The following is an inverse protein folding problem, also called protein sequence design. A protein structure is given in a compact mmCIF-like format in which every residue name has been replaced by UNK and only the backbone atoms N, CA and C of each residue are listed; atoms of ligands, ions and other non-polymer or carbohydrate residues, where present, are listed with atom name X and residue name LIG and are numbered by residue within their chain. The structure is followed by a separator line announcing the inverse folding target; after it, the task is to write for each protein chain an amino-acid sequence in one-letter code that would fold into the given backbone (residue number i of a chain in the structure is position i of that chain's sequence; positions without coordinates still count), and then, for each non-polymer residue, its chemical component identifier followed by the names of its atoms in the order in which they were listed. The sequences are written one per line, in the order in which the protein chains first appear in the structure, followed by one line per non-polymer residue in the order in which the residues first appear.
data_IF_596801447246
#
_entry.id   IF_596801447246
#
_cell.length_a   1.000
_cell.length_b   1.000
_cell.length_c   1.000
_cell.angle_alpha   90.00
_cell.angle_beta   90.00
_cell.angle_gamma   90.00
#
_symmetry.space_group_name_H-M   'P 1'
#
loop_
_entity.id
_entity.type
_entity.pdbx_description
1 polymer ?
#
# COMPACT_ATOMS: atom_id res chain seq x y z
N UNK A 1 -33.47 -16.06 25.46
CA UNK A 1 -33.91 -14.48 25.91
C UNK A 1 -32.74 -13.69 25.03
N UNK A 2 -33.50 -13.25 23.89
CA UNK A 2 -32.55 -12.17 22.91
C UNK A 2 -32.40 -10.94 23.61
N UNK A 3 -30.94 -10.20 23.62
CA UNK A 3 -30.85 -9.22 24.29
C UNK A 3 -31.80 -8.00 22.63
N UNK A 4 -32.49 -7.85 22.93
CA UNK A 4 -32.83 -6.95 21.80
C UNK A 4 -32.05 -5.44 21.76
N UNK A 5 -30.76 -5.54 20.88
CA UNK A 5 -29.97 -4.50 20.97
C UNK A 5 -30.47 -3.62 20.21
N UNK A 6 -30.96 -2.43 21.96
CA UNK A 6 -31.33 -1.63 21.51
C UNK A 6 -30.49 -0.52 20.40
N UNK A 7 -31.50 -0.19 19.61
CA UNK A 7 -30.51 0.40 18.48
C UNK A 7 -30.88 2.00 18.68
N UNK A 8 -31.63 2.19 19.53
CA UNK A 8 -30.75 3.84 19.92
C UNK A 8 -29.77 4.25 20.72
N UNK A 9 -29.05 3.86 20.90
CA UNK A 9 -27.51 3.85 21.91
C UNK A 9 -26.79 4.61 20.67
N UNK A 10 -26.56 6.07 20.18
CA UNK A 10 -25.81 6.98 19.55
C UNK A 10 -24.52 6.70 19.84
N UNK A 11 -23.73 5.90 20.36
CA UNK A 11 -22.67 5.66 20.55
C UNK A 11 -22.00 4.29 19.48
N UNK A 12 -20.88 4.84 18.89
CA UNK A 12 -20.31 3.33 18.52
C UNK A 12 -20.33 2.09 18.87
N UNK A 13 -20.70 1.25 18.86
CA UNK A 13 -20.51 -0.56 18.69
C UNK A 13 -19.60 -1.12 18.18
N UNK A 14 -18.89 -1.49 18.40
CA UNK A 14 -17.80 -2.73 18.22
C UNK A 14 -18.87 -3.99 17.60
N UNK A 15 -19.57 -4.48 18.86
CA UNK A 15 -20.95 -5.39 18.66
C UNK A 15 -21.60 -5.44 17.10
N UNK A 16 -21.75 -4.22 16.92
CA UNK A 16 -22.26 -4.15 15.41
C UNK A 16 -21.13 -4.05 14.32
N UNK A 17 -20.16 -3.42 13.80
CA UNK A 17 -19.24 -3.38 14.04
C UNK A 17 -18.96 -4.77 13.01
N UNK A 18 -18.69 -5.71 14.16
CA UNK A 18 -18.18 -7.06 13.97
C UNK A 18 -19.87 -8.19 13.17
N UNK A 19 -21.12 -7.49 13.73
CA UNK A 19 -21.61 -7.84 12.57
C UNK A 19 -21.35 -8.01 10.99
N UNK A 20 -21.01 -6.51 10.62
CA UNK A 20 -20.87 -6.45 8.99
C UNK A 20 -19.50 -6.89 9.27
N UNK A 21 -18.39 -7.08 9.66
CA UNK A 21 -17.35 -7.96 9.09
C UNK A 21 -18.07 -9.18 8.83
N UNK A 22 -18.82 -10.42 10.17
CA UNK A 22 -19.31 -11.23 9.68
C UNK A 22 -19.99 -11.86 8.28
N UNK A 23 -20.53 -10.22 8.25
CA UNK A 23 -21.55 -10.50 6.56
C UNK A 23 -20.37 -10.46 5.70
N UNK A 24 -19.30 -9.81 5.45
CA UNK A 24 -18.38 -9.90 4.60
C UNK A 24 -17.41 -10.79 4.55
N UNK A 25 -17.53 -11.45 5.86
CA UNK A 25 -16.52 -12.62 6.27
C UNK A 25 -16.12 -13.75 4.97
N UNK A 26 -17.01 -14.15 4.11
CA UNK A 26 -16.75 -14.81 3.00
C UNK A 26 -15.59 -14.11 2.12
N UNK A 27 -15.83 -13.63 1.50
CA UNK A 27 -14.92 -12.58 0.55
C UNK A 27 -13.78 -12.19 1.32
N UNK A 28 -13.39 -11.74 2.63
CA UNK A 28 -12.78 -11.29 3.12
C UNK A 28 -11.55 -12.79 3.21
N UNK A 29 -12.09 -13.82 3.63
CA UNK A 29 -11.42 -14.97 3.95
C UNK A 29 -10.55 -15.10 2.57
N UNK A 30 -11.61 -15.23 1.43
CA UNK A 30 -11.15 -15.99 0.61
C UNK A 30 -9.60 -14.81 -0.50
N UNK A 31 -9.93 -13.14 0.03
CA UNK A 31 -9.42 -12.48 -0.44
C UNK A 31 -8.07 -12.94 0.62
N UNK A 32 -7.96 -13.37 1.64
CA UNK A 32 -6.38 -13.36 2.24
C UNK A 32 -6.03 -14.52 1.43
N UNK A 33 -6.95 -15.72 1.66
CA UNK A 33 -6.41 -17.09 1.04
C UNK A 33 -5.81 -16.83 0.01
N UNK A 34 -6.34 -15.97 -1.10
CA UNK A 34 -5.89 -15.89 -2.61
C UNK A 34 -4.31 -14.87 -2.55
N UNK A 35 -4.12 -13.98 -1.40
CA UNK A 35 -3.33 -13.14 -1.27
C UNK A 35 -2.42 -13.88 -0.43
N UNK A 36 -2.47 -14.68 0.58
CA UNK A 36 -1.11 -15.32 1.20
C UNK A 36 -0.79 -16.38 0.08
N UNK A 37 -1.23 -17.10 -0.67
CA UNK A 37 -1.11 -17.89 -1.48
C UNK A 37 -0.05 -17.41 -3.07
N UNK A 38 -0.09 -16.29 -3.10
CA UNK A 38 0.25 -15.33 -4.20
C UNK A 38 1.97 -15.32 -3.40
N UNK A 39 1.51 -14.64 -2.25
CA UNK A 39 2.92 -14.31 -1.43
C UNK A 39 4.17 -15.26 -1.51
N UNK A 40 3.34 -16.62 -0.98
CA UNK A 40 3.92 -17.61 -0.27
C UNK A 40 4.67 -18.24 -2.05
N UNK A 41 3.65 -18.44 -2.86
CA UNK A 41 4.12 -18.26 -4.27
C UNK A 41 5.29 -17.91 -5.04
N UNK A 42 5.28 -16.46 -4.43
CA UNK A 42 6.26 -15.31 -5.35
C UNK A 42 7.33 -15.59 -4.00
N UNK A 43 7.15 -15.83 -2.78
CA UNK A 43 8.76 -16.21 -1.87
C UNK A 43 9.58 -17.62 -2.56
N UNK A 44 8.89 -18.44 -2.49
CA UNK A 44 9.37 -20.37 -3.37
C UNK A 44 10.02 -20.06 -4.76
N UNK A 45 9.35 -18.93 -5.72
CA UNK A 45 10.01 -18.88 -6.91
C UNK A 45 11.11 -17.59 -6.49
N UNK A 46 11.45 -16.72 -5.62
CA UNK A 46 12.55 -15.81 -5.01
C UNK A 46 13.33 -16.99 -4.33
N UNK A 47 12.99 -17.81 -3.61
CA UNK A 47 14.21 -18.94 -3.36
C UNK A 47 15.01 -19.86 -4.20
N UNK A 48 14.01 -20.04 -5.35
CA UNK A 48 14.31 -21.17 -6.68
C UNK A 48 15.54 -20.34 -7.20
N UNK A 49 15.35 -18.75 -7.32
CA UNK A 49 16.00 -17.79 -8.15
C UNK A 49 17.47 -17.23 -7.67
N UNK A 50 17.66 -17.79 -6.67
CA UNK A 50 19.10 -17.96 -5.48
C UNK A 50 19.80 -18.97 -6.66
N UNK A 51 19.66 -19.86 -7.05
CA UNK A 51 20.45 -21.18 -7.57
C UNK A 51 20.73 -19.92 -9.13
N UNK A 52 20.16 -18.79 -9.63
CA UNK A 52 19.81 -18.76 -10.68
C UNK A 52 20.48 -16.87 -11.09
N UNK A 53 21.08 -16.35 -10.03
CA UNK A 53 21.26 -14.63 -10.18
C UNK A 53 20.16 -13.76 -10.44
N UNK A 54 19.13 -14.72 -10.45
CA UNK A 54 17.92 -13.22 -10.95
C UNK A 54 17.27 -12.65 -10.04
N UNK A 55 17.57 -12.64 -8.33
CA UNK A 55 16.77 -12.40 -7.34
C UNK A 55 16.50 -11.36 -7.47
N UNK A 56 17.16 -10.07 -8.09
CA UNK A 56 16.88 -8.35 -8.00
C UNK A 56 15.68 -8.52 -8.70
N UNK A 57 15.49 -8.89 -9.90
CA UNK A 57 14.11 -9.21 -10.78
C UNK A 57 12.97 -9.36 -9.98
N UNK A 58 12.60 -10.66 -9.14
CA UNK A 58 11.99 -11.57 -8.19
C UNK A 58 11.68 -10.58 -7.31
N UNK A 59 12.65 -9.75 -6.60
CA UNK A 59 12.24 -8.77 -5.33
C UNK A 59 11.61 -7.78 -5.81
N UNK A 60 11.59 -7.37 -7.01
CA UNK A 60 11.04 -5.91 -7.52
C UNK A 60 9.76 -6.66 -7.95
N UNK A 61 9.73 -7.62 -9.03
CA UNK A 61 8.38 -8.39 -8.89
C UNK A 61 7.30 -8.72 -7.69
N UNK A 62 8.17 -8.79 -6.20
CA UNK A 62 7.29 -9.20 -5.42
C UNK A 62 6.89 -8.00 -4.53
N UNK A 63 7.63 -6.99 -4.74
CA UNK A 63 7.45 -5.56 -4.15
C UNK A 63 6.18 -4.96 -4.70
N UNK A 64 6.32 -5.24 -6.51
CA UNK A 64 5.24 -4.42 -7.17
C UNK A 64 3.83 -5.31 -6.82
N UNK A 65 3.85 -6.17 -6.54
CA UNK A 65 2.68 -7.24 -6.45
C UNK A 65 2.22 -6.85 -4.79
N UNK A 66 3.17 -7.01 -3.77
CA UNK A 66 2.68 -6.42 -2.88
C UNK A 66 1.79 -5.10 -2.98
N UNK A 67 2.56 -4.60 -3.22
CA UNK A 67 1.53 -2.83 -3.55
C UNK A 67 0.25 -2.91 -4.28
N UNK A 68 0.09 -3.43 -5.34
CA UNK A 68 -1.31 -4.04 -5.84
C UNK A 68 -2.26 -4.52 -4.88
N UNK A 69 -1.83 -5.65 -4.55
CA UNK A 69 -2.60 -6.20 -2.88
C UNK A 69 -2.99 -4.81 -1.95
N UNK A 70 -1.96 -4.37 -1.81
CA UNK A 70 -2.72 -3.30 -0.93
C UNK A 70 -3.34 -2.29 -1.47
N UNK A 71 -3.08 -1.79 -3.01
CA UNK A 71 -3.92 -0.84 -3.18
C UNK A 71 -5.63 -1.65 -3.69
N UNK A 72 -5.90 -2.78 -4.17
CA UNK A 72 -6.88 -3.27 -4.34
C UNK A 72 -7.63 -3.73 -3.22
N UNK A 73 -6.98 -3.54 -2.02
CA UNK A 73 -7.68 -4.55 -0.25
C UNK A 73 -8.74 -3.79 -0.44
N UNK A 74 -9.63 -2.87 -1.06
CA UNK A 74 -11.10 -2.26 -0.38
C UNK A 74 -12.05 -2.77 -1.66
N UNK A 75 -11.18 -3.76 -3.02
CA UNK A 75 -12.40 -3.96 -3.66
C UNK A 75 -13.36 -5.14 -3.26
N UNK A 76 -12.89 -6.04 -1.81
CA UNK A 76 -13.59 -6.95 -1.06
C UNK A 76 -15.39 -6.72 -0.57
N UNK A 77 -15.19 -5.37 -0.46
CA UNK A 77 -16.61 -4.54 -0.33
C UNK A 77 -16.88 -4.27 -1.50
N UNK A 78 -16.69 -4.33 -2.76
CA UNK A 78 -17.83 -4.25 -3.73
C UNK A 78 -18.24 -5.35 -4.63
N UNK A 79 -17.23 -6.81 -4.37
CA UNK A 79 -17.87 -8.21 -4.58
C UNK A 79 -18.71 -8.51 -4.38
N UNK A 80 -19.72 -8.11 -3.08
CA UNK A 80 -20.81 -8.30 -2.50
C UNK A 80 -21.69 -7.45 -2.96
N UNK A 81 -22.37 -7.22 -4.15
CA UNK A 81 -23.16 -6.06 -4.59
C UNK A 81 -24.95 -6.60 -3.92
N UNK A 82 -24.78 -6.89 -2.80
CA UNK A 82 -26.11 -6.61 -2.23
C UNK A 82 -26.52 -5.15 -1.57
N UNK A 83 -26.87 -4.65 -2.36
CA UNK A 83 -26.88 -2.50 -1.74
C UNK A 83 -28.34 -2.98 -1.11
N UNK A 84 -29.45 -3.95 -1.43
CA UNK A 84 -30.33 -3.49 -0.24
C UNK A 84 -29.67 -4.60 1.23
N UNK A 85 -28.93 -5.21 1.16
CA UNK A 85 -28.72 -6.15 2.09
C UNK A 85 -27.78 -4.93 3.24
N UNK A 86 -27.12 -4.58 2.53
CA UNK A 86 -26.08 -3.25 3.23
C UNK A 86 -26.85 -2.49 3.74
N UNK A 87 -27.89 -1.97 3.38
CA UNK A 87 -28.53 -1.05 3.96
C UNK A 87 -29.39 -1.25 5.31
N UNK A 88 -29.81 -2.81 5.61
CA UNK A 88 -30.48 -3.50 6.55
C UNK A 88 -29.82 -3.81 7.81
N UNK A 89 -28.17 -4.11 7.09
CA UNK A 89 -27.41 -4.15 8.15
C UNK A 89 -27.18 -2.94 9.39
N UNK A 90 -27.56 -3.31 11.05
CA UNK A 90 -27.68 -2.43 12.09
C UNK A 90 -26.96 -1.74 12.18
N UNK A 91 -25.76 -1.63 11.44
CA UNK A 91 -24.64 -0.72 11.45
C UNK A 91 -25.01 0.69 11.08
N UNK A 92 -24.41 1.82 11.97
CA UNK A 92 -24.05 3.09 11.12
C UNK A 92 -22.95 3.29 10.73
N UNK A 93 -22.73 4.34 9.69
CA UNK A 93 -21.90 4.30 8.80
C UNK A 93 -20.69 5.08 9.15
N UNK A 94 -20.87 4.97 10.95
CA UNK A 94 -19.57 5.43 11.33
C UNK A 94 -18.92 3.66 11.67
N UNK A 95 -19.25 2.49 11.89
CA UNK A 95 -19.09 1.55 11.92
C UNK A 95 -18.78 0.96 10.78
N UNK A 96 -19.48 0.85 9.58
CA UNK A 96 -19.36 0.82 8.08
C UNK A 96 -17.69 1.04 8.16
N UNK A 97 -17.72 2.91 7.79
CA UNK A 97 -16.88 3.18 7.67
C UNK A 97 -15.24 3.00 8.14
N UNK A 98 -14.91 3.01 9.57
CA UNK A 98 -14.48 2.18 10.51
C UNK A 98 -13.63 1.08 9.95
N UNK A 99 -15.23 -0.10 9.91
CA UNK A 99 -14.72 -1.88 8.97
C UNK A 99 -13.79 -1.16 7.87
N UNK A 100 -14.23 -0.52 6.98
CA UNK A 100 -13.78 -0.53 5.26
C UNK A 100 -12.46 0.26 5.30
N UNK A 101 -12.06 1.12 6.29
CA UNK A 101 -10.80 1.81 6.23
C UNK A 101 -9.70 0.80 7.17
N UNK A 102 -9.93 0.30 8.04
CA UNK A 102 -9.13 -0.15 9.03
C UNK A 102 -8.72 -1.74 8.22
N UNK A 103 -9.66 -2.37 7.64
CA UNK A 103 -9.76 -3.44 6.63
C UNK A 103 -8.67 -3.02 5.23
N UNK A 104 -8.55 -1.95 4.43
CA UNK A 104 -8.00 -1.39 3.56
C UNK A 104 -6.87 -0.95 4.01
N UNK A 105 -6.54 0.02 4.75
CA UNK A 105 -5.18 0.77 5.33
C UNK A 105 -4.38 0.09 6.14
N UNK A 106 -5.30 -1.01 7.39
CA UNK A 106 -4.29 -1.33 8.71
C UNK A 106 -4.50 -2.44 8.24
N UNK A 107 -5.09 -3.53 8.36
CA UNK A 107 -5.73 -5.04 8.71
C UNK A 107 -5.11 -5.61 7.07
N UNK A 108 -4.71 -5.52 6.13
CA UNK A 108 -4.34 -5.88 5.01
C UNK A 108 -3.16 -5.91 4.82
N UNK A 109 -2.13 -4.68 4.69
CA UNK A 109 -0.69 -4.36 4.62
C UNK A 109 0.21 -5.08 6.17
N UNK A 110 -0.34 -4.69 7.16
CA UNK A 110 -0.06 -5.38 8.18
C UNK A 110 -0.28 -6.61 8.20
N UNK A 111 -0.96 -7.29 7.84
CA UNK A 111 -0.93 -9.02 7.32
C UNK A 111 0.11 -9.27 6.36
N UNK A 112 0.17 -8.62 5.44
CA UNK A 112 1.10 -9.08 4.43
C UNK A 112 2.78 -9.07 4.35
N UNK A 113 2.69 -7.71 5.68
CA UNK A 113 4.26 -7.72 6.34
C UNK A 113 4.00 -8.72 7.59
N UNK A 114 3.56 -9.42 7.98
CA UNK A 114 3.58 -10.07 9.52
C UNK A 114 3.61 -11.93 8.34
N UNK A 115 3.18 -11.97 7.16
CA UNK A 115 3.34 -13.24 6.23
C UNK A 115 4.30 -13.02 5.72
N UNK A 116 5.16 -11.71 4.73
CA UNK A 116 6.38 -11.69 4.55
C UNK A 116 7.61 -12.35 6.29
N UNK A 117 7.64 -11.56 6.87
CA UNK A 117 8.56 -11.78 8.18
C UNK A 117 8.25 -12.95 8.50
N UNK A 118 7.51 -13.90 8.32
CA UNK A 118 7.32 -14.86 8.31
C UNK A 118 7.81 -16.27 7.21
N UNK A 119 7.84 -15.56 6.42
CA UNK A 119 8.37 -16.34 5.15
C UNK A 119 10.30 -16.54 5.18
N UNK A 120 10.27 -15.32 5.41
CA UNK A 120 11.79 -14.94 5.63
C UNK A 120 12.37 -15.41 7.10
N UNK A 121 11.59 -15.97 8.23
CA UNK A 121 11.85 -16.14 9.60
C UNK A 121 12.54 -17.82 9.25
N UNK A 122 11.26 -18.34 8.39
CA UNK A 122 11.25 -19.91 7.78
C UNK A 122 12.16 -20.37 7.19
N UNK A 123 12.44 -19.21 6.38
CA UNK A 123 13.64 -19.62 5.31
C UNK A 123 14.99 -19.37 5.86
N UNK A 124 15.26 -18.66 6.74
CA UNK A 124 16.74 -18.38 7.57
C UNK A 124 17.01 -19.67 8.26
N UNK A 125 15.94 -20.66 8.39
CA UNK A 125 16.02 -21.84 9.03
C UNK A 125 16.41 -23.09 8.47
N UNK A 126 16.04 -22.81 7.26
CA UNK A 126 16.30 -23.96 6.08
C UNK A 126 17.23 -23.05 5.09
N UNK A 127 18.21 -22.57 5.04
CA UNK A 127 19.29 -21.76 4.49
C UNK A 127 20.40 -21.34 5.24
N UNK A 128 21.44 -22.08 5.25
CA UNK A 128 22.64 -21.42 5.97
C UNK A 128 22.95 -19.73 5.17
N UNK A 129 22.12 -19.92 4.20
CA UNK A 129 22.82 -18.24 3.11
C UNK A 129 21.35 -17.20 4.23
N UNK A 130 22.32 -16.45 4.86
CA UNK A 130 22.27 -15.17 5.21
C UNK A 130 22.31 -14.57 4.48
N UNK A 131 22.58 -14.72 3.17
CA UNK A 131 22.65 -13.39 1.51
C UNK A 131 21.57 -13.34 1.14
N UNK A 132 20.55 -14.50 1.37
CA UNK A 132 19.19 -14.65 0.76
C UNK A 132 17.90 -13.65 1.25
N UNK A 133 18.05 -13.59 2.53
CA UNK A 133 17.64 -12.77 3.56
C UNK A 133 17.95 -11.42 3.68
N UNK A 134 19.34 -11.41 3.57
CA UNK A 134 20.44 -9.88 3.24
C UNK A 134 20.18 -9.30 2.03
N UNK A 135 19.59 -10.02 0.86
CA UNK A 135 19.26 -9.06 -0.15
C UNK A 135 18.09 -8.92 -0.23
N UNK A 136 16.91 -9.34 0.00
CA UNK A 136 16.14 -8.94 0.47
C UNK A 136 15.63 -7.30 1.21
N UNK A 137 16.71 -7.72 2.09
CA UNK A 137 16.55 -6.95 2.87
C UNK A 137 17.85 -5.76 2.71
N UNK A 138 19.07 -6.11 2.39
CA UNK A 138 19.62 -5.15 1.88
C UNK A 138 19.74 -4.18 0.75
N UNK A 139 19.12 -4.21 -0.19
CA UNK A 139 17.86 -3.46 -1.19
C UNK A 139 17.92 -1.99 -0.80
N UNK A 140 17.69 -2.27 1.00
CA UNK A 140 17.47 -1.30 1.56
C UNK A 140 18.20 -0.49 2.52
N UNK A 141 18.58 -1.03 2.59
CA UNK A 141 19.83 -0.68 3.34
C UNK A 141 21.03 -0.06 2.44
N UNK A 142 21.55 -0.17 1.68
CA UNK A 142 22.64 0.18 0.36
C UNK A 142 21.52 1.47 -0.26
N UNK A 143 20.48 1.44 -0.54
CA UNK A 143 19.68 2.75 -1.47
C UNK A 143 19.13 3.80 -0.47
N UNK A 144 19.52 3.34 0.89
CA UNK A 144 18.72 4.65 1.69
C UNK A 144 19.97 4.43 2.97
N UNK A 145 20.28 5.59 3.01
CA UNK A 145 20.99 5.86 4.70
C UNK A 145 20.89 5.90 5.78
N UNK A 146 19.09 5.30 5.91
CA UNK A 146 18.43 5.87 6.88
C UNK A 146 17.00 4.79 6.74
N UNK A 147 16.71 4.08 7.87
CA UNK A 147 15.84 3.22 8.28
C UNK A 147 14.03 4.01 7.79
N UNK A 148 13.74 5.78 8.22
CA UNK A 148 13.13 6.38 8.38
C UNK A 148 13.32 6.60 6.75
N UNK A 149 13.86 7.04 5.77
CA UNK A 149 13.82 6.93 4.35
C UNK A 149 13.02 6.14 3.92
N UNK A 150 13.70 4.79 4.26
CA UNK A 150 12.81 3.53 4.16
C UNK A 150 11.30 3.34 3.99
N UNK A 151 10.46 3.78 5.23
CA UNK A 151 9.51 3.76 5.91
C UNK A 151 8.62 4.70 5.28
N UNK A 152 9.44 6.01 4.80
CA UNK A 152 8.73 7.18 3.88
C UNK A 152 8.36 7.06 2.50
N UNK A 153 9.53 6.01 1.79
CA UNK A 153 9.06 5.69 0.67
C UNK A 153 8.24 4.70 0.62
N UNK A 154 7.75 4.08 1.20
CA UNK A 154 6.91 3.03 1.64
C UNK A 154 5.41 3.81 1.95
N UNK A 155 5.94 4.73 2.15
CA UNK A 155 4.31 5.91 2.45
C UNK A 155 4.17 6.57 1.15
N UNK A 156 4.66 6.13 0.03
CA UNK A 156 4.02 6.63 -1.36
C UNK A 156 2.79 5.90 -1.63
N UNK A 157 2.61 4.50 -1.32
CA UNK A 157 1.60 3.56 -1.86
C UNK A 157 0.73 3.88 -1.04
N UNK A 158 0.74 4.92 0.15
CA UNK A 158 -1.21 5.69 0.66
C UNK A 158 -1.61 6.00 -0.17
N UNK A 159 -0.97 7.01 -1.21
CA UNK A 159 -1.78 7.77 -2.24
C UNK A 159 -2.37 7.13 -3.23
N UNK A 160 -2.11 5.64 -3.87
CA UNK A 160 -3.05 5.16 -4.57
C UNK A 160 -4.06 4.11 -4.01
N UNK A 161 -3.46 3.78 -2.60
CA UNK A 161 -4.55 3.18 -1.78
C UNK A 161 -5.51 3.81 -1.74
N UNK A 162 -5.29 4.85 -1.13
CA UNK A 162 -6.70 5.74 -0.28
C UNK A 162 -7.63 6.21 -1.93
N UNK A 163 -7.02 6.87 -2.49
CA UNK A 163 -7.20 6.98 -3.95
C UNK A 163 -8.12 6.22 -4.46
N UNK A 164 -7.98 5.05 -4.43
CA UNK A 164 -8.96 3.60 -5.17
C UNK A 164 -10.02 3.68 -3.80
N UNK A 165 -9.86 3.31 -2.92
CA UNK A 165 -11.17 3.36 -1.30
C UNK A 165 -11.73 4.27 -1.67
N UNK A 166 -11.64 5.64 -1.98
CA UNK A 166 -12.23 6.53 -2.15
C UNK A 166 -12.84 6.60 -3.40
N UNK A 167 -12.63 6.24 -4.87
CA UNK A 167 -13.13 6.12 -5.58
C UNK A 167 -14.12 5.22 -5.81
N UNK A 168 -13.44 4.15 -5.24
CA UNK A 168 -14.56 2.57 -4.82
C UNK A 168 -15.70 2.85 -4.34
N UNK A 169 -15.50 3.42 -3.25
CA UNK A 169 -16.60 4.05 -1.74
C UNK A 169 -17.31 5.20 -2.90
N UNK A 170 -16.93 6.29 -3.67
CA UNK A 170 -17.46 7.04 -4.11
C UNK A 170 -18.38 6.65 -5.17
N UNK A 171 -18.33 5.82 -6.50
CA UNK A 171 -18.67 5.53 -7.97
C UNK A 171 -20.12 4.64 -7.56
N UNK A 172 -20.66 4.86 -8.36
CA UNK A 172 -22.51 3.48 -8.13
C UNK A 172 -21.79 2.54 -9.26
N UNK A 173 -21.65 3.22 -10.26
CA UNK A 173 -21.56 1.65 -11.49
C UNK A 173 -20.48 1.51 -11.57
N UNK A 174 -19.97 0.48 -12.23
CA UNK A 174 -18.64 0.44 -12.68
C UNK A 174 -17.40 0.46 -11.86
N UNK A 175 -17.65 0.35 -10.31
CA UNK A 175 -16.83 0.31 -9.34
C UNK A 175 -15.31 -0.42 -9.33
N UNK A 176 -15.08 -1.45 -10.18
CA UNK A 176 -14.29 -2.35 -10.16
C UNK A 176 -13.15 -1.80 -11.21
N UNK A 177 -13.92 -1.10 -12.37
CA UNK A 177 -13.11 -0.65 -13.44
C UNK A 177 -12.93 0.91 -13.01
N UNK A 178 -13.48 1.37 -12.24
CA UNK A 178 -13.19 2.81 -11.92
C UNK A 178 -11.70 2.92 -10.57
N UNK A 179 -11.96 1.91 -10.25
CA UNK A 179 -10.97 1.62 -9.00
C UNK A 179 -9.47 1.63 -9.46
N UNK A 180 -9.49 0.45 -10.61
CA UNK A 180 -8.64 0.26 -11.48
C UNK A 180 -8.14 1.56 -12.29
N UNK A 181 -9.13 1.87 -12.86
CA UNK A 181 -8.65 3.64 -13.19
C UNK A 181 -7.72 4.10 -12.76
N UNK A 182 -8.52 4.63 -11.55
CA UNK A 182 -7.90 5.71 -10.00
C UNK A 182 -6.96 4.97 -9.68
N UNK A 183 -6.01 3.86 -9.50
CA UNK A 183 -5.08 3.03 -9.38
C UNK A 183 -3.75 3.59 -10.46
N UNK A 184 -4.23 3.03 -11.83
CA UNK A 184 -3.07 3.53 -12.85
C UNK A 184 -2.94 5.08 -12.76
N UNK A 185 -4.18 5.78 -12.82
CA UNK A 185 -3.73 7.62 -12.93
C UNK A 185 -3.34 7.94 -11.31
N UNK A 186 -3.28 7.29 -10.21
CA UNK A 186 -2.67 7.45 -8.97
C UNK A 186 -1.07 6.97 -9.27
N UNK A 187 -0.61 6.04 -9.72
CA UNK A 187 0.65 5.86 -10.27
C UNK A 187 1.41 6.33 -11.33
N UNK A 188 0.42 6.79 -12.33
CA UNK A 188 0.92 7.30 -13.04
C UNK A 188 1.39 9.11 -12.39
N UNK A 189 0.48 9.81 -11.97
CA UNK A 189 0.22 11.04 -11.54
C UNK A 189 1.91 11.42 -10.46
N UNK A 190 2.15 9.85 -9.36
CA UNK A 190 3.11 9.69 -8.41
C UNK A 190 4.36 9.91 -9.55
N UNK A 191 4.33 9.03 -10.78
CA UNK A 191 5.44 8.95 -11.50
C UNK A 191 6.09 10.31 -11.81
N UNK A 192 5.04 11.21 -12.35
CA UNK A 192 5.11 12.92 -12.98
C UNK A 192 5.75 13.51 -12.14
N UNK A 193 4.94 13.41 -10.51
CA UNK A 193 5.46 14.19 -9.39
C UNK A 193 6.75 13.69 -9.17
N UNK A 194 7.20 12.41 -9.37
CA UNK A 194 8.78 11.99 -8.94
C UNK A 194 9.85 12.71 -9.84
N UNK A 195 9.47 12.47 -11.18
CA UNK A 195 9.85 13.08 -12.36
C UNK A 195 10.06 14.87 -12.12
N UNK A 196 9.24 15.03 -12.10
CA UNK A 196 9.60 16.70 -11.88
C UNK A 196 10.16 17.23 -10.83
N UNK A 197 9.91 16.42 -9.55
CA UNK A 197 11.19 16.78 -8.62
C UNK A 197 12.20 16.18 -8.50
N UNK A 198 12.87 15.31 -9.22
CA UNK A 198 13.96 14.68 -9.48
C UNK A 198 14.65 15.42 -10.53
N UNK A 199 14.09 15.82 -11.45
CA UNK A 199 14.55 16.96 -12.60
C UNK A 199 14.82 18.27 -11.96
N UNK A 200 14.09 18.14 -10.89
CA UNK A 200 14.03 20.07 -10.62
C UNK A 200 15.41 19.55 -9.35
N UNK A 201 15.60 18.80 -8.37
CA UNK A 201 16.47 18.81 -7.74
C UNK A 201 18.30 18.55 -8.55
N UNK A 202 18.01 17.73 -9.58
CA UNK A 202 19.55 17.97 -10.24
C UNK A 202 19.38 18.79 -10.88
N UNK A 203 18.07 19.74 -11.30
CA UNK A 203 19.13 21.07 -12.13
C UNK A 203 19.06 21.91 -10.84
N UNK A 204 19.33 21.98 -9.75
CA UNK A 204 19.67 22.58 -8.62
C UNK A 204 21.28 22.24 -8.44
N UNK A 205 21.57 21.14 -8.24
CA UNK A 205 22.86 20.21 -7.71
C UNK A 205 23.73 20.85 -8.68
N UNK A 206 25.06 21.51 -8.25
CA UNK A 206 26.12 21.70 -8.74
C UNK A 206 26.65 21.00 -9.76
N UNK A 207 26.92 19.85 -9.36
CA UNK A 207 27.73 18.32 -10.30
C UNK A 207 26.96 17.92 -11.25
N UNK A 208 25.40 18.01 -11.15
CA UNK A 208 24.68 17.54 -12.60
C UNK A 208 24.74 18.63 -14.12
N UNK A 209 24.92 19.94 -13.09
CA UNK A 209 25.09 21.11 -13.60
C UNK A 209 26.40 21.36 -14.64
N UNK A 210 27.54 20.80 -13.83
CA UNK A 210 28.94 20.51 -14.49
C UNK A 210 29.23 19.63 -15.65
N UNK A 211 28.21 18.73 -15.39
CA UNK A 211 28.39 17.36 -16.75
C UNK A 211 27.66 17.73 -17.83
N UNK A 212 26.16 18.58 -17.52
CA UNK A 212 25.92 19.24 -18.75
C UNK A 212 26.70 20.22 -19.17
N UNK A 213 27.51 20.52 -18.66
CA UNK A 213 28.71 21.60 -19.26
C UNK A 213 29.73 21.09 -19.73
N UNK A 214 30.24 19.60 -19.84
CA UNK A 214 30.93 19.22 -20.12
C UNK A 214 32.11 19.06 -19.24
N UNK A 215 32.28 19.51 -17.97
CA UNK A 215 32.82 18.81 -17.09
C UNK A 215 32.60 17.76 -16.42
N UNK A 216 33.54 16.80 -16.51
CA UNK A 216 33.58 15.22 -15.50
C UNK A 216 33.71 15.54 -14.05
N UNK A 217 32.87 15.14 -13.35
CA UNK A 217 33.42 15.15 -11.81
C UNK A 217 33.64 13.80 -11.54
N UNK A 218 34.37 13.80 -10.49
CA UNK A 218 34.41 12.53 -9.56
C UNK A 218 33.52 11.13 -9.76
N UNK A 219 33.64 10.16 -9.98
CA UNK A 219 32.80 8.90 -9.35
C UNK A 219 31.95 9.31 -8.29
N UNK A 220 32.84 9.72 -7.30
CA UNK A 220 32.40 9.88 -5.80
C UNK A 220 31.14 11.35 -5.62
N UNK A 221 31.88 12.05 -6.23
CA UNK A 221 30.48 13.52 -6.41
C UNK A 221 29.22 12.86 -7.13
N UNK A 222 29.70 12.29 -8.28
CA UNK A 222 28.28 11.81 -8.94
C UNK A 222 27.60 10.84 -7.79
N UNK A 223 27.90 9.74 -7.19
CA UNK A 223 27.10 8.95 -6.14
C UNK A 223 26.64 9.98 -4.95
N UNK A 224 26.96 11.18 -5.12
CA UNK A 224 27.29 11.41 -3.32
C UNK A 224 25.65 12.41 -3.71
N UNK A 225 25.95 13.29 -4.93
CA UNK A 225 25.02 14.00 -5.91
C UNK A 225 23.63 13.35 -6.15
N UNK A 226 23.74 11.88 -6.34
CA UNK A 226 22.38 10.72 -6.68
C UNK A 226 21.67 10.46 -5.37
N UNK A 227 22.39 10.32 -4.35
CA UNK A 227 22.17 9.60 -3.17
C UNK A 227 21.23 10.90 -2.81
N UNK A 228 21.71 12.32 -2.68
CA UNK A 228 20.61 13.66 -1.92
C UNK A 228 19.64 13.79 -2.92
N UNK A 229 19.47 13.77 -4.39
CA UNK A 229 18.35 13.82 -4.90
C UNK A 229 17.32 12.52 -4.87
N UNK A 230 17.91 11.41 -4.48
CA UNK A 230 16.88 10.64 -3.85
C UNK A 230 16.70 10.58 -2.74
N UNK A 231 16.90 10.96 -1.86
CA UNK A 231 16.78 11.39 -0.06
C UNK A 231 15.62 12.65 -0.63
N UNK A 232 15.92 13.52 -1.80
CA UNK A 232 14.93 14.92 -1.40
C UNK A 232 13.61 14.41 -2.37
N UNK A 233 13.79 13.32 -2.95
CA UNK A 233 12.73 12.68 -4.16
C UNK A 233 11.72 12.07 -2.75
N UNK A 234 12.28 11.00 -2.12
CA UNK A 234 11.58 10.76 -1.36
C UNK A 234 10.81 11.23 -0.21
N UNK A 235 11.77 11.99 0.37
CA UNK A 235 11.20 13.04 1.18
C UNK A 235 9.87 13.77 1.41
N UNK A 236 9.91 14.15 -0.33
CA UNK A 236 9.20 15.15 -0.67
C UNK A 236 8.12 14.33 -1.23
N UNK A 237 7.76 13.01 -1.47
CA UNK A 237 6.88 12.21 -1.95
C UNK A 237 6.25 11.64 -1.12
N UNK A 238 7.25 10.90 -0.26
CA UNK A 238 6.25 10.08 1.06
C UNK A 238 5.61 11.44 1.99
N UNK A 239 6.51 12.46 2.20
CA UNK A 239 5.13 13.40 2.66
C UNK A 239 4.06 14.11 2.86
N UNK A 240 3.86 14.34 1.25
CA UNK A 240 3.25 14.34 0.18
C UNK A 240 1.72 13.62 0.35
N UNK A 241 2.52 12.43 0.49
CA UNK A 241 1.58 11.24 0.51
C UNK A 241 0.68 10.66 1.59
N UNK A 242 1.93 10.89 2.51
CA UNK A 242 1.00 11.28 3.96
C UNK A 242 -0.43 12.52 4.15
N UNK A 243 0.39 13.53 3.73
CA UNK A 243 -1.16 14.35 4.14
C UNK A 243 -2.30 13.91 2.94
N UNK A 244 -1.77 13.98 2.01
CA UNK A 244 -2.73 13.33 0.81
C UNK A 244 -3.50 12.20 1.69
N UNK A 245 -3.04 11.32 2.14
CA UNK A 245 -4.24 10.04 2.62
C UNK A 245 -5.08 10.61 3.65
N UNK A 246 -4.24 11.43 4.69
CA UNK A 246 -4.89 12.01 6.16
C UNK A 246 -6.24 12.60 5.75
N UNK A 247 -6.36 13.63 4.39
CA UNK A 247 -7.26 14.55 3.83
C UNK A 247 -8.32 13.25 3.13
N UNK A 248 -7.79 12.14 2.39
CA UNK A 248 -8.50 11.45 1.27
C UNK A 248 -9.40 10.27 2.25
N UNK A 249 -8.49 10.07 3.62
CA UNK A 249 -9.62 9.24 4.58
C UNK A 249 -10.78 10.01 5.24
N UNK A 250 -10.20 11.56 5.58
CA UNK A 250 -11.29 12.30 5.97
C UNK A 250 -12.68 12.39 5.22
N UNK A 251 -12.31 11.89 3.88
CA UNK A 251 -13.24 12.55 2.62
C UNK A 251 -14.01 11.00 2.56
N UNK A 252 -13.31 10.06 2.43
CA UNK A 252 -13.61 8.89 2.15
C UNK A 252 -14.54 8.57 3.49
N UNK A 253 -14.23 8.80 5.21
CA UNK A 253 -14.79 8.96 6.04
C UNK A 253 -16.28 9.30 6.05
N UNK A 254 -16.42 10.72 5.87
CA UNK A 254 -17.43 11.62 5.76
C UNK A 254 -18.44 10.85 4.19
N UNK A 255 -17.57 10.57 3.32
CA UNK A 255 -18.81 9.66 1.86
C UNK A 255 -19.61 8.70 2.72
N UNK A 256 -18.81 7.92 3.40
CA UNK A 256 -19.09 6.41 3.67
C UNK A 256 -20.41 6.60 5.04
N UNK A 257 -20.30 7.57 5.67
CA UNK A 257 -20.88 8.34 6.98
C UNK A 257 -22.34 8.62 6.34
N UNK A 258 -22.44 9.67 5.35
CA UNK A 258 -23.52 10.68 4.71
C UNK A 258 -24.19 10.05 3.98
N UNK A 259 -23.49 8.37 3.51
CA UNK A 259 -24.47 7.96 2.07
C UNK A 259 -25.82 7.29 2.76
N UNK A 260 -25.95 7.18 4.46
CA UNK A 260 -26.63 6.24 4.94
C UNK A 260 -27.88 7.37 5.29
N UNK A 261 -27.62 8.51 5.51
CA UNK A 261 -28.93 9.13 5.29
C UNK A 261 -30.17 9.41 4.46
#
# INVERSE_FOLDING_TARGET
MEQAISLNNDKFSWQRMMMVARYYGNPMKRMIMIYSAILVALYLLALLSSFWSIEFLLTSVASTVFQFMCIFASFVFVLKNDSAVITQLPARGQEKAALIIGWSIVFIPLLLVAEWVLCTGIASIFTDNADVTQSLMAISDEMYESKWLYVLNNCSNLLPMVTVLYVVMTVKRNRIAMGIAAAILSLVALGILGGVVGLVSALTDNTFRDIATGVMPSEKLVSDSIQEVVRELVVFIGSFSIVYAIVGLILTWRRIVNRQV
#
